data_IF_658008121763
#
_entry.id   IF_658008121763
#
_cell.length_a   1.000
_cell.length_b   1.000
_cell.length_c   1.000
_cell.angle_alpha   90.00
_cell.angle_beta   90.00
_cell.angle_gamma   90.00
#
_symmetry.space_group_name_H-M   'P 1'
#
loop_
_entity.id
_entity.type
_entity.pdbx_description
1 polymer ?
#
# COMPACT_ATOMS: atom_id res chain seq x y z
N UNK A 1 19.53 33.34 23.58
CA UNK A 1 18.63 32.77 23.34
C UNK A 1 19.22 31.71 22.18
N UNK A 2 18.97 30.85 22.91
CA UNK A 2 19.11 29.08 21.92
C UNK A 2 17.89 28.50 21.40
N UNK A 3 17.94 28.44 20.22
CA UNK A 3 16.72 27.99 19.20
C UNK A 3 16.61 26.48 19.89
N UNK A 4 15.71 26.29 19.89
CA UNK A 4 15.06 24.45 19.87
C UNK A 4 15.27 24.15 18.67
N UNK A 5 16.06 22.88 18.06
CA UNK A 5 16.15 22.59 17.05
C UNK A 5 15.78 21.16 17.12
N UNK A 6 14.17 21.37 16.11
CA UNK A 6 13.33 20.78 16.25
C UNK A 6 13.90 18.75 15.23
N UNK A 7 13.63 18.21 16.25
CA UNK A 7 14.32 16.67 15.23
C UNK A 7 13.51 16.33 13.99
N UNK A 8 13.64 15.96 13.27
CA UNK A 8 12.82 15.26 12.56
C UNK A 8 12.91 14.08 12.54
N UNK A 9 11.35 13.70 13.41
CA UNK A 9 11.13 12.63 13.32
C UNK A 9 10.82 11.55 12.20
N UNK A 10 11.82 10.47 11.92
CA UNK A 10 11.38 9.32 11.08
C UNK A 10 9.87 8.88 10.92
N UNK A 11 8.95 9.02 10.50
CA UNK A 11 7.63 8.25 9.79
C UNK A 11 7.83 6.46 9.54
N UNK A 12 8.07 5.42 10.14
CA UNK A 12 8.73 4.05 10.08
C UNK A 12 6.65 3.88 9.81
N UNK A 13 6.88 3.67 8.07
CA UNK A 13 5.73 3.46 7.73
C UNK A 13 5.68 1.93 7.61
N UNK A 14 4.67 1.52 8.17
CA UNK A 14 4.32 0.29 8.58
C UNK A 14 3.63 -0.34 6.96
N UNK A 15 4.64 -0.29 5.88
CA UNK A 15 3.67 -1.32 4.54
C UNK A 15 3.85 -2.67 4.96
N UNK A 16 2.72 -3.16 4.68
CA UNK A 16 2.19 -4.51 4.41
C UNK A 16 2.88 -4.99 3.29
N UNK A 17 4.02 -5.13 2.98
CA UNK A 17 4.61 -5.57 1.78
C UNK A 17 4.28 -7.19 1.93
N UNK A 18 3.77 -7.73 1.34
CA UNK A 18 3.96 -9.51 0.96
C UNK A 18 3.09 -10.26 0.22
N UNK A 19 3.25 -10.42 -1.48
CA UNK A 19 3.43 -11.10 -2.48
C UNK A 19 2.32 -12.47 -2.07
N UNK A 20 1.75 -12.60 -2.90
CA UNK A 20 1.28 -13.78 -3.76
C UNK A 20 1.32 -13.49 -5.29
N UNK A 21 2.13 -14.43 -6.52
CA UNK A 21 2.20 -15.48 -6.49
C UNK A 21 1.16 -15.94 -7.74
N UNK A 22 2.23 -16.39 -8.35
CA UNK A 22 2.38 -16.86 -9.75
C UNK A 22 1.17 -17.97 -10.24
N UNK A 23 0.34 -17.74 -10.98
CA UNK A 23 -0.27 -19.06 -11.60
C UNK A 23 -1.16 -18.78 -12.72
N UNK A 24 -0.50 -18.96 -13.99
CA UNK A 24 -1.06 -18.80 -15.21
C UNK A 24 -2.12 -20.44 -14.93
N UNK A 25 -3.80 -19.75 -15.51
CA UNK A 25 -4.81 -20.89 -16.14
C UNK A 25 -5.96 -20.03 -17.05
N UNK A 26 -5.42 -20.72 -18.29
CA UNK A 26 -6.37 -20.55 -19.61
C UNK A 26 -7.25 -21.53 -19.39
N UNK A 27 -8.70 -20.80 -19.28
CA UNK A 27 -9.88 -21.36 -19.18
C UNK A 27 -11.53 -20.74 -19.77
N UNK A 28 -11.58 -21.22 -20.94
CA UNK A 28 -13.13 -21.37 -20.95
C UNK A 28 -13.64 -20.19 -22.02
N UNK A 29 -14.18 -20.36 -23.05
CA UNK A 29 -15.37 -19.47 -23.39
C UNK A 29 -16.64 -20.11 -23.19
N UNK A 30 -17.49 -18.56 -23.45
CA UNK A 30 -19.09 -18.90 -22.99
C UNK A 30 -19.59 -17.93 -23.84
N UNK A 31 -19.76 -17.70 -25.32
CA UNK A 31 -20.70 -16.89 -26.17
C UNK A 31 -22.43 -17.51 -26.05
N UNK A 32 -23.10 -17.01 -26.03
CA UNK A 32 -24.90 -16.54 -26.16
C UNK A 32 -25.29 -16.18 -24.52
N UNK A 33 -25.60 -15.36 -24.55
CA UNK A 33 -27.46 -14.84 -24.53
C UNK A 33 -27.85 -13.38 -25.52
N UNK A 34 -28.55 -13.50 -26.55
CA UNK A 34 -29.26 -12.30 -26.63
C UNK A 34 -30.22 -11.63 -25.71
N UNK A 35 -30.56 -10.63 -25.18
CA UNK A 35 -31.61 -10.14 -24.48
C UNK A 35 -31.79 -8.63 -24.36
N UNK A 36 -32.60 -8.77 -25.39
CA UNK A 36 -33.11 -7.29 -25.82
C UNK A 36 -34.27 -7.06 -24.91
N UNK A 37 -34.22 -5.38 -24.62
CA UNK A 37 -35.55 -4.62 -24.26
C UNK A 37 -35.24 -4.62 -23.02
N UNK A 38 -34.98 -2.47 -23.06
CA UNK A 38 -35.63 -1.66 -22.42
C UNK A 38 -35.18 -0.56 -22.84
N UNK A 39 -35.67 0.38 -23.96
CA UNK A 39 -35.91 1.82 -24.31
C UNK A 39 -36.49 2.35 -22.51
N UNK A 40 -35.67 3.56 -22.11
CA UNK A 40 -36.70 4.97 -21.92
C UNK A 40 -36.50 5.20 -20.32
N UNK A 41 -35.53 6.37 -20.59
CA UNK A 41 -35.71 7.99 -20.13
C UNK A 41 -35.13 8.64 -19.01
N UNK A 42 -34.62 9.40 -19.29
CA UNK A 42 -33.74 10.39 -18.51
C UNK A 42 -35.74 10.85 -17.58
N UNK A 43 -35.24 11.50 -16.31
CA UNK A 43 -36.06 12.66 -15.59
C UNK A 43 -35.06 12.94 -14.21
N UNK A 44 -34.38 13.68 -14.05
CA UNK A 44 -33.55 14.15 -12.57
C UNK A 44 -35.52 15.45 -12.31
N UNK A 45 -36.02 15.56 -11.36
CA UNK A 45 -35.24 16.54 -10.22
C UNK A 45 -35.75 16.07 -8.76
N UNK A 46 -34.56 17.10 -7.96
CA UNK A 46 -34.90 17.56 -6.82
C UNK A 46 -34.92 17.35 -5.84
N UNK A 47 -34.79 17.33 -4.34
CA UNK A 47 -35.24 18.08 -2.94
C UNK A 47 -34.41 17.35 -2.44
N UNK A 48 -33.51 17.62 -1.32
CA UNK A 48 -33.19 18.67 -0.49
C UNK A 48 -34.13 18.22 1.08
N UNK A 49 -33.49 17.70 1.85
CA UNK A 49 -33.69 18.13 3.11
C UNK A 49 -32.84 17.29 4.06
N UNK A 50 -31.57 17.77 4.83
CA UNK A 50 -31.40 17.52 6.27
C UNK A 50 -32.34 17.88 7.00
N UNK A 51 -32.36 17.50 8.27
CA UNK A 51 -31.50 17.53 9.33
C UNK A 51 -31.45 16.78 10.59
N UNK A 52 -30.33 17.55 10.85
CA UNK A 52 -30.55 16.78 12.86
C UNK A 52 -29.47 16.06 13.40
N UNK A 53 -28.31 16.62 13.62
CA UNK A 53 -27.48 15.82 14.71
C UNK A 53 -28.41 15.27 16.02
N UNK A 54 -27.69 14.23 16.63
CA UNK A 54 -28.56 13.77 18.15
C UNK A 54 -27.15 13.12 18.30
N UNK A 55 -25.96 13.97 18.93
CA UNK A 55 -25.16 13.27 19.95
C UNK A 55 -25.58 13.03 21.15
N UNK A 56 -25.58 11.59 20.86
CA UNK A 56 -25.68 10.94 22.28
C UNK A 56 -24.39 10.02 22.77
N UNK A 57 -23.63 10.54 23.83
CA UNK A 57 -22.74 10.44 24.95
C UNK A 57 -22.33 9.27 25.22
N UNK A 58 -21.17 9.20 25.17
CA UNK A 58 -20.08 8.02 25.43
C UNK A 58 -20.56 7.12 26.67
N UNK A 59 -20.46 6.26 27.06
CA UNK A 59 -19.65 5.69 28.05
C UNK A 59 -18.47 5.18 27.81
N UNK A 60 -17.19 5.21 28.65
CA UNK A 60 -16.05 5.10 28.95
C UNK A 60 -15.78 3.30 29.32
N UNK A 61 -14.91 2.71 28.56
CA UNK A 61 -14.64 1.45 29.58
C UNK A 61 -13.63 1.36 30.06
N UNK A 62 -13.34 1.63 30.98
CA UNK A 62 -12.08 1.25 32.16
C UNK A 62 -10.98 1.11 31.48
N UNK A 63 -10.06 1.73 31.73
CA UNK A 63 -8.49 1.06 31.42
C UNK A 63 -8.02 0.28 32.89
N UNK A 64 -7.82 -1.52 32.30
CA UNK A 64 -7.42 -2.01 33.43
C UNK A 64 -5.99 -2.02 33.22
N UNK A 65 -4.99 -1.16 33.86
CA UNK A 65 -3.60 -1.24 34.05
C UNK A 65 -3.14 -2.82 34.23
N UNK A 66 -2.98 -3.65 33.61
CA UNK A 66 -1.80 -4.89 34.40
C UNK A 66 -1.14 -5.19 34.45
N UNK A 67 -0.52 -5.23 35.99
CA UNK A 67 1.02 -4.93 36.46
C UNK A 67 1.35 -6.38 37.05
N UNK A 68 2.72 -6.33 36.63
CA UNK A 68 3.42 -6.86 37.06
C UNK A 68 4.11 -8.46 37.19
N UNK A 69 4.41 -9.45 35.52
CA UNK A 69 5.80 -10.26 36.27
C UNK A 69 7.08 -9.98 35.40
N UNK A 70 7.67 -9.51 36.46
CA UNK A 70 9.12 -9.70 36.63
C UNK A 70 9.73 -10.92 35.55
N UNK A 71 11.12 -11.04 34.70
CA UNK A 71 11.66 -12.11 33.55
C UNK A 71 12.02 -13.07 34.69
N UNK A 72 11.88 -14.02 34.80
CA UNK A 72 12.81 -15.24 35.31
C UNK A 72 14.24 -15.27 34.40
N UNK A 73 15.12 -14.65 35.36
CA UNK A 73 16.79 -14.27 34.55
C UNK A 73 17.10 -16.23 34.04
N UNK A 74 17.16 -16.25 32.64
CA UNK A 74 17.48 -17.36 31.72
C UNK A 74 19.32 -17.59 31.76
N UNK A 75 19.90 -18.87 32.50
CA UNK A 75 21.22 -18.53 32.70
C UNK A 75 22.08 -18.78 31.68
N UNK A 76 23.02 -18.15 32.10
CA UNK A 76 24.17 -17.94 30.30
C UNK A 76 24.26 -18.98 29.80
N UNK A 77 24.17 -19.32 28.47
CA UNK A 77 24.27 -20.30 27.64
C UNK A 77 25.98 -20.61 27.42
N UNK A 78 26.17 -21.71 27.15
CA UNK A 78 27.61 -21.51 26.59
C UNK A 78 27.96 -21.09 25.16
N UNK A 79 29.19 -20.60 25.24
CA UNK A 79 29.96 -19.77 23.98
C UNK A 79 29.96 -20.91 22.69
N UNK A 80 29.35 -20.74 21.68
CA UNK A 80 29.64 -21.21 20.48
C UNK A 80 30.73 -21.21 20.33
N UNK A 81 32.29 -22.36 20.14
CA UNK A 81 33.33 -22.12 19.59
C UNK A 81 33.09 -22.01 18.06
N UNK A 82 33.59 -20.32 18.00
CA UNK A 82 34.29 -20.12 16.57
C UNK A 82 34.21 -21.62 15.48
N UNK A 83 33.07 -21.65 14.15
CA UNK A 83 33.72 -22.17 13.50
C UNK A 83 34.30 -21.19 12.16
N UNK A 84 35.39 -21.42 11.60
CA UNK A 84 36.19 -20.57 10.90
C UNK A 84 34.95 -20.33 9.42
N UNK A 85 35.17 -18.98 9.10
CA UNK A 85 34.01 -18.15 8.38
C UNK A 85 34.95 -18.67 7.18
N UNK A 86 33.49 -20.28 6.72
CA UNK A 86 33.66 -20.43 5.41
C UNK A 86 33.53 -18.80 4.15
N UNK A 87 34.25 -18.73 3.30
CA UNK A 87 33.62 -17.53 2.68
C UNK A 87 32.41 -17.52 1.71
N UNK A 88 31.86 -16.13 2.80
CA UNK A 88 30.77 -16.29 1.70
C UNK A 88 31.16 -15.55 0.18
N UNK A 89 29.78 -16.13 -0.73
CA UNK A 89 29.97 -15.42 -2.15
C UNK A 89 30.08 -14.25 -2.03
N UNK A 90 30.67 -13.52 -2.76
CA UNK A 90 31.03 -12.06 -3.17
C UNK A 90 29.85 -12.29 -3.67
N UNK A 91 28.43 -10.81 -3.73
CA UNK A 91 27.73 -10.56 -3.80
C UNK A 91 28.38 -9.70 -5.12
N UNK A 92 28.10 -9.83 -6.14
CA UNK A 92 27.91 -9.36 -7.71
C UNK A 92 27.69 -8.07 -7.52
N UNK A 93 27.58 -6.45 -6.71
CA UNK A 93 26.51 -5.29 -6.81
C UNK A 93 26.87 -5.51 -8.19
N UNK A 94 26.01 -5.98 -9.14
CA UNK A 94 25.75 -5.36 -10.22
C UNK A 94 24.76 -3.79 -10.13
N UNK A 95 26.02 -2.70 -10.62
CA UNK A 95 25.15 -1.48 -10.49
C UNK A 95 23.90 -1.36 -11.33
N UNK A 96 22.85 -0.63 -10.48
CA UNK A 96 21.44 -0.72 -10.55
C UNK A 96 21.20 -0.27 -12.09
N UNK A 97 20.74 -0.88 -12.98
CA UNK A 97 20.51 0.22 -14.45
C UNK A 97 19.44 0.96 -14.32
N UNK A 98 19.32 2.38 -14.84
CA UNK A 98 18.58 3.21 -14.96
C UNK A 98 17.15 2.79 -15.02
N UNK A 99 15.97 3.26 -15.46
CA UNK A 99 14.44 3.19 -16.12
C UNK A 99 14.45 3.81 -16.22
N UNK A 100 13.30 4.55 -16.89
CA UNK A 100 12.28 5.37 -17.01
C UNK A 100 10.66 5.25 -16.09
N UNK A 101 10.54 5.52 -15.41
CA UNK A 101 9.24 5.50 -14.65
C UNK A 101 8.13 5.93 -15.51
N UNK A 102 7.00 5.93 -15.90
CA UNK A 102 6.27 6.14 -16.30
C UNK A 102 5.26 7.07 -15.38
N UNK A 103 4.19 8.33 -15.61
CA UNK A 103 3.52 8.71 -14.89
C UNK A 103 1.85 8.22 -14.72
N UNK A 104 1.94 7.59 -13.18
CA UNK A 104 1.16 6.51 -12.93
C UNK A 104 -0.17 7.04 -12.58
N UNK A 105 -0.45 8.85 -12.17
CA UNK A 105 -1.55 9.27 -11.54
C UNK A 105 -2.38 9.20 -12.11
N UNK A 106 -3.66 8.94 -12.00
CA UNK A 106 -4.90 8.65 -12.33
C UNK A 106 -5.17 7.55 -12.96
N UNK A 107 -4.34 6.57 -12.91
CA UNK A 107 -4.45 5.13 -12.89
C UNK A 107 -5.24 4.18 -12.02
N UNK A 108 -5.79 3.39 -12.54
CA UNK A 108 -6.07 1.76 -11.74
C UNK A 108 -5.15 1.83 -11.25
N UNK A 109 -5.03 1.09 -9.71
CA UNK A 109 -3.84 0.60 -8.75
C UNK A 109 -3.23 -0.51 -9.41
N UNK A 110 -4.38 -1.20 -10.27
CA UNK A 110 -3.59 -2.31 -10.96
C UNK A 110 -2.62 -1.88 -11.72
N UNK A 111 -4.05 -1.21 -12.80
CA UNK A 111 -2.79 -1.03 -14.09
C UNK A 111 -1.39 -0.26 -13.95
N UNK A 112 -1.91 0.58 -12.68
CA UNK A 112 -0.24 1.63 -12.79
C UNK A 112 0.84 0.23 -12.13
N UNK A 113 0.56 -0.64 -10.87
CA UNK A 113 1.73 -1.18 -10.67
C UNK A 113 2.55 -2.64 -12.06
N UNK A 114 1.09 -2.40 -12.67
CA UNK A 114 1.28 -2.94 -14.19
C UNK A 114 2.72 -2.80 -14.71
N UNK A 115 2.01 -1.48 -14.89
CA UNK A 115 2.98 -0.42 -16.02
C UNK A 115 4.11 0.27 -15.42
N UNK A 116 4.30 -0.12 -13.85
CA UNK A 116 5.98 0.18 -12.98
C UNK A 116 6.95 -1.05 -13.60
N UNK A 117 6.31 -1.99 -13.28
CA UNK A 117 6.79 -3.34 -13.53
C UNK A 117 7.69 -3.60 -14.84
N UNK A 118 6.34 -3.29 -15.72
CA UNK A 118 6.61 -3.58 -17.40
C UNK A 118 8.04 -3.01 -17.42
N UNK A 119 8.04 -1.17 -17.02
CA UNK A 119 8.81 -0.19 -17.19
C UNK A 119 10.37 -0.48 -16.17
N UNK A 120 10.43 -1.77 -15.64
CA UNK A 120 11.40 -2.08 -14.54
C UNK A 120 11.45 -2.11 -13.31
N UNK A 121 10.45 -1.38 -12.61
CA UNK A 121 10.43 -1.23 -10.91
C UNK A 121 9.76 -2.20 -10.53
N UNK A 122 10.43 -3.05 -9.81
CA UNK A 122 9.87 -4.42 -8.39
C UNK A 122 9.25 -4.13 -7.60
N UNK A 123 10.24 -2.69 -6.87
CA UNK A 123 10.21 -2.59 -5.42
C UNK A 123 8.46 -1.65 -5.43
N UNK A 124 7.12 -2.14 -5.36
CA UNK A 124 6.31 -1.46 -5.50
C UNK A 124 5.59 -1.10 -3.62
N UNK A 125 4.97 -0.55 -3.18
CA UNK A 125 3.73 -0.37 -2.28
C UNK A 125 3.15 0.46 -2.37
N UNK A 126 2.18 0.36 -1.63
CA UNK A 126 0.29 0.84 -1.77
C UNK A 126 0.23 1.24 -0.36
N UNK A 127 -0.59 3.10 -0.87
CA UNK A 127 -1.00 3.49 0.57
C UNK A 127 -2.36 4.15 0.44
N UNK A 128 -2.80 3.88 1.20
CA UNK A 128 -4.41 4.38 0.83
C UNK A 128 -4.28 6.13 1.14
N UNK A 129 -4.10 7.15 0.04
CA UNK A 129 -4.56 8.46 0.09
C UNK A 129 -5.19 9.00 1.00
N UNK A 130 -6.30 8.68 1.16
CA UNK A 130 -7.75 8.97 2.20
C UNK A 130 -6.88 9.14 3.96
N UNK A 131 -5.81 8.77 4.04
CA UNK A 131 -5.58 8.42 5.56
C UNK A 131 -6.26 7.77 6.57
N UNK A 132 -6.79 6.86 5.63
CA UNK A 132 -7.74 6.03 6.92
C UNK A 132 -7.16 4.55 6.84
N UNK A 133 -5.88 3.97 6.63
CA UNK A 133 -5.43 2.78 6.76
C UNK A 133 -6.21 1.67 5.83
N UNK A 134 -7.30 1.87 5.61
CA UNK A 134 -7.43 0.70 4.69
C UNK A 134 -6.72 -0.51 3.67
N UNK A 135 -7.40 -1.73 3.76
CA UNK A 135 -6.18 -2.20 3.39
C UNK A 135 -6.57 -2.75 1.73
N UNK A 136 -5.78 -2.53 0.90
CA UNK A 136 -6.18 -2.60 -0.69
C UNK A 136 -6.05 -4.07 -1.14
N UNK A 137 -6.98 -4.75 -1.01
CA UNK A 137 -7.37 -5.97 -1.29
C UNK A 137 -7.65 -6.34 -2.51
N UNK A 138 -8.45 -5.63 -3.35
CA UNK A 138 -8.64 -5.27 -4.67
C UNK A 138 -8.34 -4.18 -5.07
N UNK A 139 -6.93 -4.18 -5.81
CA UNK A 139 -6.55 -2.99 -6.85
C UNK A 139 -6.93 -2.30 -7.89
N UNK A 140 -8.01 -3.11 -8.17
CA UNK A 140 -8.80 -2.99 -9.26
C UNK A 140 -10.02 -1.36 -8.96
N UNK A 141 -10.55 -1.64 -7.46
CA UNK A 141 -11.40 -0.67 -7.09
C UNK A 141 -10.45 0.64 -6.26
N UNK A 142 -9.54 1.37 -7.21
CA UNK A 142 -8.37 2.05 -6.49
C UNK A 142 -7.94 2.84 -7.89
N UNK A 143 -8.26 4.59 -7.22
CA UNK A 143 -7.24 5.13 -8.32
C UNK A 143 -6.10 5.94 -7.92
N UNK A 144 -5.14 6.03 -8.50
CA UNK A 144 -3.35 6.36 -8.02
C UNK A 144 -4.05 8.00 -8.12
N UNK A 145 -3.63 8.66 -7.34
CA UNK A 145 -3.54 9.80 -6.96
C UNK A 145 -2.50 10.78 -6.76
N UNK A 146 -1.36 9.89 -6.46
CA UNK A 146 -0.10 10.20 -6.31
C UNK A 146 0.64 9.34 -6.64
N UNK A 147 1.66 9.35 -6.99
CA UNK A 147 3.01 8.82 -6.47
C UNK A 147 4.44 9.31 -6.34
N UNK A 148 5.02 8.15 -5.79
CA UNK A 148 6.83 8.78 -5.76
C UNK A 148 8.07 7.34 -5.48
N UNK A 149 9.06 7.77 -6.54
CA UNK A 149 9.07 8.63 -7.16
C UNK A 149 8.18 10.00 -8.30
N UNK A 150 8.25 10.60 -8.08
CA UNK A 150 7.53 11.53 -9.47
C UNK A 150 8.33 10.88 -11.12
N UNK A 151 7.11 10.92 -11.89
CA UNK A 151 7.39 9.96 -13.52
C UNK A 151 9.39 10.70 -13.84
N UNK A 152 10.21 9.53 -14.58
CA UNK A 152 11.40 10.24 -15.09
C UNK A 152 12.45 9.32 -14.99
N UNK A 153 13.66 9.22 -15.54
CA UNK A 153 14.72 8.39 -14.79
C UNK A 153 14.86 7.92 -13.90
N UNK A 154 15.13 6.88 -13.16
CA UNK A 154 15.72 6.23 -11.69
C UNK A 154 16.06 5.12 -11.45
N UNK A 155 17.24 4.44 -10.97
CA UNK A 155 17.54 3.43 -10.94
C UNK A 155 16.58 2.12 -10.65
N UNK A 156 16.41 1.07 -11.36
CA UNK A 156 15.55 0.13 -11.49
C UNK A 156 15.45 -0.45 -10.00
N UNK A 157 16.30 -0.81 -8.90
CA UNK A 157 16.09 -0.97 -7.40
C UNK A 157 15.61 0.07 -6.97
N UNK A 158 15.23 1.13 -7.30
CA UNK A 158 13.98 2.18 -6.58
C UNK A 158 12.83 1.55 -6.39
N UNK A 159 12.44 1.92 -5.10
CA UNK A 159 10.84 1.55 -4.69
C UNK A 159 10.13 2.96 -5.42
N UNK A 160 9.23 2.42 -5.45
CA UNK A 160 7.99 3.48 -5.98
C UNK A 160 6.98 3.06 -5.08
N UNK A 161 6.09 3.64 -4.61
CA UNK A 161 5.26 4.47 -3.59
C UNK A 161 3.68 4.63 -4.46
N UNK A 162 2.80 4.18 -4.93
CA UNK A 162 1.71 4.36 -5.22
C UNK A 162 0.53 4.94 -4.19
N UNK A 163 0.64 6.08 -3.98
CA UNK A 163 -1.05 6.76 -2.84
C UNK A 163 -1.92 6.91 -3.90
N UNK A 164 -3.47 5.47 -3.48
CA UNK A 164 -4.54 5.89 -4.01
C UNK A 164 -5.56 6.53 -2.90
N UNK A 165 -6.68 6.40 -3.57
CA UNK A 165 -8.15 6.27 -3.19
C UNK A 165 -9.21 5.48 -3.80
N UNK A 166 -10.66 5.18 -3.19
CA UNK A 166 -11.57 4.55 -3.96
C UNK A 166 -11.96 5.31 -4.80
N UNK A 167 -12.29 4.30 -6.36
CA UNK A 167 -12.73 5.13 -7.45
C UNK A 167 -13.41 6.06 -7.27
N UNK A 168 -14.58 6.20 -5.84
CA UNK A 168 -15.50 7.06 -6.04
C UNK A 168 -15.31 7.79 -5.27
N UNK A 169 -13.91 8.41 -4.80
CA UNK A 169 -13.76 9.24 -3.65
C UNK A 169 -12.47 10.39 -4.76
N UNK A 170 -12.75 11.53 -4.18
CA UNK A 170 -11.42 12.60 -4.98
C UNK A 170 -9.99 12.18 -4.76
N UNK A 171 -9.08 12.48 -5.16
CA UNK A 171 -7.36 12.80 -5.19
C UNK A 171 -8.30 14.59 -4.98
#
# INVERSE_FOLDING_TARGET
MQKPKMGTGKKVGIGCGGALGLLLIIGMIGAAVDGDTNTTTSSKPAAASSPTATEKAAPAPTVTVTKTAAPPAVKPSPTPTAKPPKAAPAAETSAPTNASLPNLVGMDLQAAQDSAQAAGFFILDDQDASGQGRLQVMDRNWTVCSQQPTAGEHPADTKVILYAVKDFESC
#
